data_IF_191363957058
#
_entry.id   IF_191363957058
#
_cell.length_a   1.000
_cell.length_b   1.000
_cell.length_c   1.000
_cell.angle_alpha   90.00
_cell.angle_beta   90.00
_cell.angle_gamma   90.00
#
_symmetry.space_group_name_H-M   'P 1'
#
loop_
_entity.id
_entity.type
_entity.pdbx_description
1 polymer ?
#
# COMPACT_ATOMS: atom_id res chain seq x y z
N UNK A 1 -17.77 3.49 4.24
CA UNK A 1 -16.35 3.36 3.88
C UNK A 1 -15.80 1.93 3.76
N UNK A 2 -15.20 1.36 2.96
CA UNK A 2 -14.62 -0.01 2.41
C UNK A 2 -12.94 -0.25 3.76
N UNK A 3 -13.60 -1.67 4.35
CA UNK A 3 -12.37 -1.66 5.16
C UNK A 3 -11.15 -2.88 4.96
N UNK A 4 -9.95 -2.77 4.87
CA UNK A 4 -9.17 -4.03 4.65
C UNK A 4 -8.45 -3.84 6.16
N UNK A 5 -8.15 -5.28 6.12
CA UNK A 5 -6.96 -5.51 6.72
C UNK A 5 -5.95 -6.60 6.18
N UNK A 6 -4.96 -5.91 6.34
CA UNK A 6 -3.26 -6.55 6.05
C UNK A 6 -2.89 -7.52 7.15
N UNK A 7 -2.75 -8.35 6.61
CA UNK A 7 -2.07 -9.70 7.84
C UNK A 7 -0.48 -9.83 7.44
N UNK A 8 -0.04 -9.17 8.45
CA UNK A 8 1.27 -8.93 8.47
C UNK A 8 2.09 -9.38 9.44
N UNK A 9 3.19 -10.15 9.12
CA UNK A 9 4.55 -11.24 9.96
C UNK A 9 4.10 -10.44 11.50
N UNK A 10 3.99 -9.46 11.67
CA UNK A 10 3.51 -8.50 13.29
C UNK A 10 2.67 -8.69 13.81
N UNK A 11 1.69 -8.76 13.10
CA UNK A 11 -0.07 -8.51 13.43
C UNK A 11 -0.85 -8.25 12.14
N UNK A 12 -2.03 -8.29 12.55
CA UNK A 12 -3.17 -7.41 11.87
C UNK A 12 -3.22 -5.63 11.68
N UNK A 13 -3.27 -5.38 10.78
CA UNK A 13 -3.99 -3.76 10.58
C UNK A 13 -5.06 -3.66 9.46
N UNK A 14 -5.85 -3.53 10.25
CA UNK A 14 -7.08 -3.05 9.35
C UNK A 14 -7.09 -1.36 9.40
N UNK A 15 -7.71 -1.13 7.48
CA UNK A 15 -7.38 0.36 7.20
C UNK A 15 -8.55 0.28 6.58
N UNK A 16 -9.44 2.02 7.35
CA UNK A 16 -10.33 2.37 6.25
C UNK A 16 -9.72 3.17 5.21
N UNK A 17 -10.81 2.88 4.05
CA UNK A 17 -10.54 3.86 2.37
C UNK A 17 -11.14 4.92 2.54
N UNK A 18 -10.80 6.03 1.89
CA UNK A 18 -11.75 7.32 1.60
C UNK A 18 -12.45 6.99 0.33
N UNK A 19 -13.22 5.81 0.16
CA UNK A 19 -13.90 5.80 -1.34
C UNK A 19 -14.46 6.90 -1.47
N UNK A 20 -15.48 7.85 -0.84
CA UNK A 20 -15.64 8.90 -1.38
C UNK A 20 -15.27 10.01 -1.97
N UNK A 21 -13.58 10.17 -1.23
CA UNK A 21 -13.14 11.13 -1.65
C UNK A 21 -11.88 11.08 -2.46
N UNK A 22 -11.49 9.93 -2.35
CA UNK A 22 -10.09 9.48 -3.25
C UNK A 22 -10.37 8.32 -4.06
N UNK A 23 -11.20 7.91 -5.08
CA UNK A 23 -12.17 6.87 -5.15
C UNK A 23 -11.42 6.17 -6.26
N UNK A 24 -10.48 6.87 -7.13
CA UNK A 24 -9.78 6.04 -8.03
C UNK A 24 -8.18 5.45 -7.50
N UNK A 25 -7.70 5.97 -6.46
CA UNK A 25 -6.93 5.71 -5.70
C UNK A 25 -7.09 4.10 -4.82
N UNK A 26 -8.00 4.59 -4.12
CA UNK A 26 -9.05 3.20 -3.35
C UNK A 26 -9.34 1.94 -4.25
N UNK A 27 -10.20 2.27 -5.48
CA UNK A 27 -10.51 1.69 -6.13
C UNK A 27 -8.77 0.37 -7.06
N UNK A 28 -7.90 1.18 -7.29
CA UNK A 28 -6.34 0.88 -7.51
C UNK A 28 -5.77 -0.09 -6.58
N UNK A 29 -6.46 0.30 -5.80
CA UNK A 29 -5.22 -0.48 -4.23
C UNK A 29 -6.52 -1.91 -4.01
N UNK A 30 -7.33 -1.37 -3.98
CA UNK A 30 -8.72 -2.51 -3.68
C UNK A 30 -8.10 -3.79 -5.19
N UNK A 31 -8.13 -3.55 -6.21
CA UNK A 31 -7.91 -3.93 -7.73
C UNK A 31 -6.60 -5.12 -7.17
N UNK A 32 -5.74 -4.27 -6.56
CA UNK A 32 -4.37 -4.53 -6.46
C UNK A 32 -4.61 -5.67 -5.29
N UNK A 33 -4.72 -5.67 -4.41
CA UNK A 33 -5.05 -6.53 -2.71
C UNK A 33 -6.09 -7.23 -3.27
N UNK A 34 -7.12 -7.30 -3.85
CA UNK A 34 -7.71 -8.65 -4.22
C UNK A 34 -7.09 -9.91 -4.98
N UNK A 35 -7.55 -10.98 -4.69
CA UNK A 35 -7.10 -12.47 -5.16
C UNK A 35 -7.90 -12.87 -6.04
N UNK A 36 -8.14 -12.99 -7.12
CA UNK A 36 -9.26 -13.69 -8.04
C UNK A 36 -8.38 -14.78 -8.39
N UNK A 37 -8.79 -16.15 -7.87
CA UNK A 37 -8.44 -17.42 -8.31
C UNK A 37 -8.90 -17.81 -9.84
N UNK A 38 -9.83 -17.12 -10.42
CA UNK A 38 -10.40 -17.42 -11.87
C UNK A 38 -9.22 -16.41 -13.05
N UNK A 39 -8.26 -15.57 -12.49
CA UNK A 39 -7.79 -15.02 -13.20
C UNK A 39 -6.01 -15.57 -13.10
N UNK A 40 -5.96 -16.63 -12.38
CA UNK A 40 -4.94 -17.36 -12.76
C UNK A 40 -4.86 -18.27 -13.60
N UNK A 41 -5.78 -18.65 -14.39
CA UNK A 41 -6.36 -19.40 -15.30
C UNK A 41 -7.17 -19.25 -17.15
N UNK A 42 -7.63 -17.76 -16.69
CA UNK A 42 -8.16 -17.03 -18.10
C UNK A 42 -8.61 -16.25 -17.98
N UNK A 43 -7.74 -14.78 -17.23
CA UNK A 43 -8.59 -13.61 -16.60
C UNK A 43 -9.84 -13.12 -17.50
N UNK A 44 -10.70 -13.21 -16.77
CA UNK A 44 -11.75 -12.46 -17.20
C UNK A 44 -11.53 -11.07 -17.99
N UNK A 45 -12.79 -10.17 -18.94
CA UNK A 45 -12.24 -8.86 -19.32
C UNK A 45 -12.60 -7.60 -18.14
N UNK A 46 -13.18 -8.18 -17.04
CA UNK A 46 -13.29 -7.29 -15.89
C UNK A 46 -12.32 -7.59 -14.84
N UNK A 47 -11.12 -8.32 -15.25
CA UNK A 47 -10.68 -8.99 -14.09
C UNK A 47 -9.27 -7.90 -13.92
N UNK A 48 -8.98 -7.58 -13.29
CA UNK A 48 -7.80 -6.63 -13.24
C UNK A 48 -6.51 -7.11 -13.08
N UNK A 49 -5.85 -6.92 -13.62
CA UNK A 49 -4.52 -7.48 -13.61
C UNK A 49 -3.37 -6.66 -13.53
N UNK A 50 -1.99 -7.20 -13.29
CA UNK A 50 -1.02 -6.33 -13.42
C UNK A 50 0.48 -7.28 -13.58
N UNK A 51 1.25 -6.48 -13.99
CA UNK A 51 2.73 -7.14 -14.70
C UNK A 51 3.51 -7.01 -13.65
N UNK A 52 4.13 -8.26 -13.82
CA UNK A 52 4.91 -8.86 -12.86
C UNK A 52 6.41 -7.86 -13.59
N UNK A 53 6.83 -7.17 -12.70
CA UNK A 53 8.22 -5.92 -13.54
C UNK A 53 9.54 -7.07 -13.14
N UNK A 54 9.74 -8.47 -12.55
CA UNK A 54 10.81 -9.36 -12.94
C UNK A 54 10.29 -10.52 -14.14
N UNK A 55 9.31 -10.76 -14.33
CA UNK A 55 9.09 -11.62 -15.46
C UNK A 55 8.46 -11.23 -16.18
N UNK A 56 7.62 -10.05 -16.50
CA UNK A 56 7.55 -9.77 -17.48
C UNK A 56 5.41 -10.60 -17.47
N UNK A 57 5.44 -11.51 -16.74
CA UNK A 57 3.55 -11.90 -16.70
C UNK A 57 2.65 -11.06 -16.17
N UNK A 58 1.79 -11.46 -16.81
CA UNK A 58 0.10 -10.51 -16.20
C UNK A 58 -0.22 -11.71 -15.44
N UNK A 59 -0.43 -10.60 -14.01
CA UNK A 59 -0.76 -11.94 -12.97
C UNK A 59 -2.16 -11.05 -12.73
N UNK A 60 -3.23 -12.01 -11.65
CA UNK A 60 -4.10 -11.57 -11.04
C UNK A 60 -4.38 -11.69 -10.01
N UNK A 61 -3.40 -12.39 -9.43
CA UNK A 61 -3.73 -12.55 -7.53
C UNK A 61 -3.07 -11.58 -7.19
N UNK A 62 -3.18 -11.53 -5.67
CA UNK A 62 -3.17 -10.06 -4.79
C UNK A 62 -1.39 -9.93 -5.35
N UNK A 63 -1.48 -8.62 -5.61
CA UNK A 63 0.52 -8.40 -5.57
C UNK A 63 0.79 -7.74 -4.46
N UNK A 64 -0.17 -7.50 -3.37
CA UNK A 64 0.59 -7.26 -1.57
C UNK A 64 0.38 -8.79 -0.91
N UNK A 65 0.59 -9.95 -1.62
CA UNK A 65 0.29 -10.58 -1.10
C UNK A 65 2.30 -11.04 -1.25
N UNK A 66 2.71 -11.08 0.56
CA UNK A 66 4.07 -11.45 0.35
C UNK A 66 5.08 -9.85 0.31
N UNK A 67 4.20 -9.07 -0.35
CA UNK A 67 5.16 -7.91 -0.25
C UNK A 67 5.48 -7.36 0.64
N UNK A 68 7.13 -6.80 0.76
CA UNK A 68 7.82 -6.56 2.04
C UNK A 68 7.55 -4.79 2.53
N UNK A 69 7.38 -4.89 3.37
CA UNK A 69 7.94 -3.45 3.99
C UNK A 69 9.03 -3.23 3.70
N UNK A 70 9.43 -2.47 2.46
CA UNK A 70 11.08 -2.66 2.14
C UNK A 70 11.79 -1.49 2.86
N UNK A 71 10.88 -0.10 3.42
CA UNK A 71 11.57 1.09 3.69
C UNK A 71 10.93 1.20 5.17
N UNK A 72 11.26 1.24 6.27
CA UNK A 72 11.03 1.49 7.48
C UNK A 72 11.28 3.10 7.83
N UNK A 73 11.02 4.06 8.04
CA UNK A 73 11.97 5.24 8.86
C UNK A 73 11.37 5.54 10.22
N UNK A 74 11.85 5.06 11.13
CA UNK A 74 11.69 5.58 12.61
C UNK A 74 10.86 7.05 13.07
N UNK A 75 9.65 7.37 13.22
CA UNK A 75 8.36 8.15 13.65
C UNK A 75 8.51 9.39 12.29
N UNK A 76 9.01 8.43 10.94
CA UNK A 76 8.42 8.88 9.72
C UNK A 76 7.19 8.55 9.03
N UNK A 77 7.38 7.02 8.55
CA UNK A 77 6.30 6.28 8.43
C UNK A 77 7.05 4.76 7.85
N UNK A 78 5.84 3.90 7.41
CA UNK A 78 6.61 2.48 6.79
C UNK A 78 6.09 2.23 5.68
N UNK A 79 7.09 1.92 4.99
CA UNK A 79 6.09 1.71 3.18
C UNK A 79 6.67 0.50 2.51
N UNK A 80 5.45 0.10 1.85
CA UNK A 80 5.81 -0.97 1.12
C UNK A 80 4.66 -0.78 -0.26
N UNK A 81 4.07 -2.30 -0.40
CA UNK A 81 3.56 -2.82 -1.20
C UNK A 81 4.84 -2.59 -2.62
N UNK A 82 5.85 -2.73 -2.94
CA UNK A 82 6.41 -3.40 -4.30
C UNK A 82 6.94 -4.71 -4.36
N UNK A 83 6.19 -5.38 -5.73
CA UNK A 83 6.33 -6.85 -5.79
C UNK A 83 7.71 -7.38 -5.65
N UNK A 84 8.72 -6.02 -6.15
CA UNK A 84 9.85 -6.52 -6.37
C UNK A 84 10.68 -6.64 -4.74
N UNK A 85 10.18 -6.07 -3.73
CA UNK A 85 11.39 -5.23 -2.92
C UNK A 85 11.91 -4.64 -2.89
N UNK A 86 12.42 -3.95 -4.01
CA UNK A 86 13.51 -2.80 -4.18
C UNK A 86 13.40 -1.72 -4.23
N UNK A 87 12.13 -1.28 -3.92
CA UNK A 87 11.55 0.66 -3.80
C UNK A 87 11.12 0.79 -5.45
N UNK A 88 12.00 0.07 -6.34
CA UNK A 88 11.39 0.40 -7.75
C UNK A 88 10.54 -0.28 -8.59
N UNK A 89 10.14 -1.47 -8.35
CA UNK A 89 8.88 -1.91 -8.70
C UNK A 89 7.36 -1.36 -8.91
N UNK A 90 6.74 -1.70 -9.09
CA UNK A 90 5.13 -1.52 -9.07
C UNK A 90 4.25 -2.74 -10.31
N UNK A 91 3.15 -2.02 -10.83
CA UNK A 91 1.90 -2.51 -10.95
C UNK A 91 2.02 -3.11 -13.00
N UNK A 92 3.23 -2.16 -13.47
CA UNK A 92 3.46 -2.18 -14.73
C UNK A 92 2.92 -1.12 -15.02
N UNK A 93 1.92 -0.58 -14.42
CA UNK A 93 1.57 0.68 -15.08
C UNK A 93 1.49 2.41 -14.12
N UNK A 94 1.30 3.47 -14.23
CA UNK A 94 1.02 4.45 -13.40
C UNK A 94 -0.08 5.24 -13.63
N UNK A 95 -0.65 6.01 -12.63
CA UNK A 95 -1.81 6.82 -12.69
C UNK A 95 -1.89 8.03 -11.97
N UNK A 96 -2.38 8.56 -12.65
CA UNK A 96 -2.31 10.55 -11.67
C UNK A 96 -2.76 10.47 -10.36
N UNK A 97 -2.39 11.39 -9.59
CA UNK A 97 -2.23 12.35 -8.25
C UNK A 97 -3.76 12.86 -8.27
N UNK A 98 -4.45 12.07 -6.71
CA UNK A 98 -5.85 12.47 -6.35
C UNK A 98 -5.84 13.17 -5.18
N UNK A 99 -5.39 14.43 -5.31
CA UNK A 99 -5.77 15.10 -3.60
C UNK A 99 -7.00 15.72 -3.39
N UNK A 100 -7.33 15.58 -2.36
CA UNK A 100 -8.73 15.92 -1.80
C UNK A 100 -8.50 17.33 -0.69
N UNK A 101 -8.92 18.27 -0.57
CA UNK A 101 -8.62 19.05 0.82
C UNK A 101 -8.60 19.01 1.57
N UNK A 102 -9.74 17.79 2.37
CA UNK A 102 -9.79 17.07 3.54
C UNK A 102 -8.94 16.50 4.03
N UNK A 103 -8.08 15.35 3.37
CA UNK A 103 -7.18 14.80 2.86
C UNK A 103 -5.72 15.01 3.28
N UNK A 104 -5.18 15.33 4.23
CA UNK A 104 -3.79 15.33 4.74
C UNK A 104 -3.00 14.67 5.30
N UNK A 105 -1.94 14.76 5.32
CA UNK A 105 -0.65 14.10 6.46
C UNK A 105 -0.69 14.49 7.87
N UNK A 106 -2.03 14.51 8.57
CA UNK A 106 -2.22 15.23 9.93
C UNK A 106 -2.01 14.35 10.96
N UNK A 107 -1.53 13.36 10.87
CA UNK A 107 -1.03 12.93 12.07
C UNK A 107 -0.96 11.44 11.95
N UNK A 108 -0.82 10.60 12.48
CA UNK A 108 -0.22 9.19 12.67
C UNK A 108 -1.57 7.75 12.24
N UNK A 109 -1.13 6.94 11.15
CA UNK A 109 -1.83 6.17 10.44
C UNK A 109 -2.82 6.71 9.44
N UNK A 110 -1.97 7.64 9.07
CA UNK A 110 -2.03 7.71 7.25
C UNK A 110 -1.74 7.32 6.32
N UNK A 111 -2.92 6.22 5.62
CA UNK A 111 -2.19 5.68 4.27
C UNK A 111 -2.26 6.77 2.95
N UNK A 112 -1.04 6.46 2.31
CA UNK A 112 -0.90 7.53 1.26
C UNK A 112 -0.03 6.54 0.19
N UNK A 113 -0.39 7.16 -1.05
CA UNK A 113 0.32 6.15 -2.28
C UNK A 113 1.75 7.20 -2.29
N UNK A 114 2.76 6.44 -2.30
CA UNK A 114 4.46 6.52 -2.69
C UNK A 114 4.54 6.67 -3.86
N UNK A 115 5.38 7.63 -3.96
CA UNK A 115 5.81 7.71 -5.86
C UNK A 115 7.39 8.63 -5.40
N UNK A 116 7.06 8.59 -7.19
CA UNK A 116 8.68 9.08 -7.94
C UNK A 116 8.69 10.64 -7.93
N UNK A 117 7.53 11.62 -8.04
CA UNK A 117 6.91 12.61 -8.29
C UNK A 117 6.02 12.65 -9.09
N UNK A 118 5.10 14.01 -9.27
CA UNK A 118 3.62 13.99 -9.94
C UNK A 118 3.69 13.04 -10.91
N UNK A 119 1.68 12.62 -10.70
CA UNK A 119 0.99 11.73 -11.55
C UNK A 119 1.74 10.26 -11.70
N UNK A 120 2.71 9.69 -10.84
CA UNK A 120 3.36 8.30 -10.96
C UNK A 120 3.16 7.45 -9.68
N UNK A 121 1.85 7.24 -9.69
CA UNK A 121 1.32 5.97 -8.85
C UNK A 121 1.56 4.78 -8.94
N UNK A 122 1.67 4.06 -8.28
CA UNK A 122 1.46 2.37 -8.64
C UNK A 122 0.91 1.53 -7.88
N UNK A 123 1.44 0.45 -7.24
CA UNK A 123 1.28 -0.52 -5.86
C UNK A 123 1.94 0.41 -4.71
N UNK A 124 2.90 1.03 -4.41
CA UNK A 124 3.72 1.47 -3.45
C UNK A 124 2.91 2.17 -2.60
N UNK A 125 2.67 2.35 -1.18
CA UNK A 125 2.03 2.62 -0.43
C UNK A 125 3.02 3.14 0.88
N UNK A 126 2.55 4.21 1.81
CA UNK A 126 2.93 3.96 3.14
C UNK A 126 1.87 4.28 4.08
N UNK A 127 2.69 3.74 5.02
CA UNK A 127 1.56 4.49 6.30
C UNK A 127 2.07 5.68 7.81
N UNK A 128 1.71 6.24 7.85
CA UNK A 128 2.57 7.77 8.83
C UNK A 128 2.77 7.02 10.14
N UNK A 129 3.49 7.22 10.49
CA UNK A 129 3.54 7.13 11.94
C UNK A 129 3.94 8.38 13.06
N UNK A 130 3.79 9.68 12.41
CA UNK A 130 3.73 10.86 12.55
C UNK A 130 3.38 11.74 11.62
N UNK A 131 2.62 12.84 12.02
CA UNK A 131 2.19 14.04 10.97
C UNK A 131 3.10 14.19 10.19
N UNK A 132 2.85 14.57 8.97
CA UNK A 132 3.68 14.95 7.98
C UNK A 132 3.26 16.08 6.75
N UNK A 133 2.81 16.80 7.20
CA UNK A 133 2.27 17.92 6.94
C UNK A 133 2.92 18.66 5.11
N UNK A 134 4.11 17.99 5.32
CA UNK A 134 4.99 18.90 3.84
C UNK A 134 4.65 17.56 2.97
N UNK A 135 4.26 17.05 2.85
CA UNK A 135 3.95 15.63 2.09
C UNK A 135 2.38 15.86 1.57
N UNK A 136 1.79 16.83 1.71
CA UNK A 136 0.34 17.54 1.61
C UNK A 136 0.34 17.88 0.32
N UNK A 137 -0.58 17.55 -0.66
CA UNK A 137 -0.12 17.83 -2.02
C UNK A 137 0.79 17.39 -2.80
N UNK A 138 1.50 16.36 -2.41
CA UNK A 138 2.17 15.69 -2.97
C UNK A 138 2.48 14.32 -3.19
N UNK A 139 1.68 13.07 -1.79
CA UNK A 139 1.16 12.25 -1.96
C UNK A 139 -0.33 12.61 -1.75
N UNK A 140 -1.07 11.24 -2.26
CA UNK A 140 -2.40 10.97 -2.38
C UNK A 140 -2.75 10.24 -1.01
N UNK A 141 -3.19 10.67 0.02
CA UNK A 141 -4.17 10.31 1.18
C UNK A 141 -5.21 9.54 0.60
N UNK A 142 -5.35 8.38 1.08
CA UNK A 142 -6.26 7.52 0.90
C UNK A 142 -7.26 5.98 1.67
N UNK A 143 -6.91 6.73 2.94
CA UNK A 143 -6.96 5.90 3.86
C UNK A 143 -6.64 5.96 5.17
N UNK A 144 -7.05 5.96 6.00
CA UNK A 144 -6.21 5.52 7.25
C UNK A 144 -6.44 4.55 8.49
N UNK A 145 -6.05 4.11 9.30
CA UNK A 145 -5.79 2.91 10.25
C UNK A 145 -6.78 2.98 11.35
N UNK A 146 -8.03 2.12 11.03
CA UNK A 146 -8.72 1.85 12.18
C UNK A 146 -8.09 1.02 13.51
N UNK A 147 -7.69 -0.02 12.85
CA UNK A 147 -7.03 -1.01 14.23
C UNK A 147 -5.86 -1.39 13.95
N UNK A 148 -5.06 -1.85 14.78
CA UNK A 148 -4.03 -1.83 14.91
C UNK A 148 -2.63 -1.10 14.45
N UNK A 149 -3.14 0.00 15.07
CA UNK A 149 -1.71 1.06 14.97
C UNK A 149 -0.49 0.76 16.34
N UNK A 150 -1.32 -0.41 16.98
CA UNK A 150 0.18 -0.96 17.89
C UNK A 150 1.13 -1.54 17.01
N UNK A 151 0.68 -2.76 15.92
CA UNK A 151 1.08 -3.29 15.17
C UNK A 151 2.54 -2.42 14.11
N UNK A 152 1.76 -1.12 13.44
CA UNK A 152 2.19 -0.30 12.65
C UNK A 152 3.11 0.41 13.66
N UNK A 153 3.35 0.75 14.79
CA UNK A 153 4.17 1.03 15.30
C UNK A 153 5.34 -0.45 15.87
N UNK A 154 5.11 -0.67 16.29
CA UNK A 154 5.62 -2.05 15.95
C UNK A 154 7.18 -2.21 14.79
N UNK A 155 6.21 -2.21 13.42
CA UNK A 155 6.81 -2.35 12.59
C UNK A 155 7.65 -1.41 12.36
N UNK A 156 7.50 -0.18 12.63
CA UNK A 156 8.03 0.92 12.68
C UNK A 156 9.30 1.39 13.70
N UNK A 157 9.51 0.33 14.49
CA UNK A 157 10.46 0.31 15.49
C UNK A 157 11.40 -0.66 15.02
N UNK A 158 11.46 -1.59 14.16
CA UNK A 158 12.31 -2.75 13.53
C UNK A 158 13.77 -2.26 13.79
N UNK A 159 14.58 -2.83 13.72
CA UNK A 159 15.96 -2.44 13.65
C UNK A 159 16.15 -2.59 11.79
N UNK A 160 16.42 -1.12 11.41
CA UNK A 160 17.35 -0.98 9.56
C UNK A 160 18.15 -0.82 9.45
N UNK A 161 18.56 -1.23 8.30
CA UNK A 161 20.45 -1.06 7.73
C UNK A 161 20.39 0.03 6.95
N UNK A 162 21.07 -0.17 5.82
CA UNK A 162 21.44 0.67 4.71
C UNK A 162 20.04 0.80 3.97
N UNK A 163 19.93 2.19 3.61
CA UNK A 163 18.61 2.29 2.63
C UNK A 163 17.22 2.22 3.46
N UNK A 164 17.58 2.14 5.15
CA UNK A 164 16.00 2.06 5.70
C UNK A 164 15.39 0.70 5.62
N UNK A 165 16.15 -0.30 5.36
CA UNK A 165 15.59 -1.26 4.67
C UNK A 165 15.55 -2.02 6.03
N UNK A 166 14.46 -3.11 6.63
CA UNK A 166 14.55 -3.61 8.02
C UNK A 166 14.99 -4.96 7.81
N UNK A 167 15.96 -4.83 8.73
CA UNK A 167 17.16 -6.29 9.50
C UNK A 167 16.12 -7.38 9.05
N UNK A 168 15.16 -7.58 9.89
CA UNK A 168 14.13 -8.49 9.50
C UNK A 168 13.18 -8.47 8.50
N UNK A 169 13.25 -9.27 7.79
CA UNK A 169 11.37 -9.26 6.90
C UNK A 169 10.77 -9.06 7.76
N UNK A 170 9.66 -7.94 7.16
CA UNK A 170 8.51 -7.38 7.48
C UNK A 170 7.35 -7.40 6.05
N UNK A 171 6.83 -8.52 6.16
CA UNK A 171 5.63 -8.71 5.03
C UNK A 171 4.34 -8.54 5.25
N UNK A 172 3.72 -8.10 4.33
CA UNK A 172 2.21 -8.19 3.95
C UNK A 172 2.10 -10.65 3.45
N UNK A 173 1.31 -10.97 4.27
CA UNK A 173 1.61 -12.15 4.09
C UNK A 173 0.34 -12.34 3.03
N UNK A 174 -1.15 -11.70 3.64
CA UNK A 174 -2.08 -11.67 3.12
C UNK A 174 -2.65 -10.42 3.21
N UNK A 175 -4.09 -10.05 2.04
CA UNK A 175 -4.71 -9.10 2.50
C UNK A 175 -6.53 -9.43 2.15
N UNK A 176 -7.15 -9.24 3.58
CA UNK A 176 -8.84 -9.11 3.67
C UNK A 176 -9.49 -8.05 2.99
N UNK A 177 -10.38 -7.97 2.10
CA UNK A 177 -11.07 -6.87 1.90
C UNK A 177 -12.52 -6.90 2.29
N UNK A 178 -12.96 -5.94 3.07
CA UNK A 178 -14.50 -5.99 3.90
C UNK A 178 -14.89 -5.80 3.27
N UNK A 179 -15.83 -6.45 2.23
CA UNK A 179 -17.00 -5.84 1.28
C UNK A 179 -18.58 -5.78 2.46
N UNK A 180 -18.84 -4.48 2.37
CA UNK A 180 -20.30 -3.89 3.08
C UNK A 180 -21.42 -4.53 1.92
#
# INVERSE_FOLDING_TARGET
MTQVTLHTSAGDITVELFDDRAPRTVENFLNLARHDPAADADPAPDTVTWEDPETGEVRGDSLYEGAEFHRIIEDFMIQGGDPTGTGRGGPGYEFDDEFHDDLGHDGAGKLSMANSGPDTNGSQFFITLDAQPHLDGKHAVFGEVAEGMDVVEDIGATPTGRGDEPLDEMLVESVTVHDD
#
